data_IF_935999647297
#
_entry.id   IF_935999647297
#
_cell.length_a   1.000
_cell.length_b   1.000
_cell.length_c   1.000
_cell.angle_alpha   90.00
_cell.angle_beta   90.00
_cell.angle_gamma   90.00
#
_symmetry.space_group_name_H-M   'P 1'
#
loop_
_entity.id
_entity.type
_entity.pdbx_description
1 polymer ?
#
# COMPACT_ATOMS: atom_id res chain seq x y z
N UNK A 1 20.43 3.03 9.54
CA UNK A 1 21.12 2.00 10.74
C UNK A 1 20.34 2.02 12.01
N UNK A 2 19.02 1.49 11.72
CA UNK A 2 18.13 1.46 12.50
C UNK A 2 18.57 0.81 14.07
N UNK A 3 18.68 1.73 15.33
CA UNK A 3 19.40 1.72 16.80
C UNK A 3 18.10 0.44 17.54
N UNK A 4 18.50 -1.00 17.60
CA UNK A 4 18.00 -1.67 17.99
C UNK A 4 17.94 -1.92 19.43
N UNK A 5 18.32 -1.14 20.56
CA UNK A 5 17.96 -1.47 21.91
C UNK A 5 18.49 -0.34 22.47
N UNK A 6 17.43 1.05 22.00
CA UNK A 6 17.58 1.98 23.37
C UNK A 6 15.76 1.52 23.76
N UNK A 7 16.00 1.31 25.19
CA UNK A 7 14.51 1.56 25.73
C UNK A 7 14.35 2.75 26.41
N UNK A 8 13.52 3.68 26.33
CA UNK A 8 12.01 3.43 25.49
C UNK A 8 11.68 3.76 24.16
N UNK A 9 11.34 2.84 23.27
CA UNK A 9 11.48 2.63 21.88
C UNK A 9 10.08 3.65 21.60
N UNK A 10 10.08 4.11 20.88
CA UNK A 10 9.06 5.43 20.26
C UNK A 10 8.50 4.49 19.07
N UNK A 11 8.80 3.80 18.45
CA UNK A 11 8.59 2.98 17.40
C UNK A 11 7.84 1.46 17.71
N UNK A 12 7.28 1.40 18.73
CA UNK A 12 6.63 -0.05 19.31
C UNK A 12 5.32 0.16 20.03
N UNK A 13 4.41 0.17 19.67
CA UNK A 13 2.78 0.62 20.74
C UNK A 13 3.11 -0.93 21.77
N UNK A 14 2.68 -0.51 23.10
CA UNK A 14 3.24 -1.29 24.04
C UNK A 14 2.13 -2.66 23.95
N UNK A 15 1.59 -2.97 22.81
CA UNK A 15 0.68 -4.28 22.86
C UNK A 15 0.72 -5.14 21.17
N UNK A 16 2.37 -5.13 20.97
CA UNK A 16 2.60 -5.53 20.15
C UNK A 16 1.83 -5.65 18.61
N UNK A 17 1.07 -4.38 18.19
CA UNK A 17 0.00 -4.36 17.11
C UNK A 17 1.30 -3.37 16.25
N UNK A 18 1.99 -4.39 15.03
CA UNK A 18 2.62 -3.57 13.79
C UNK A 18 1.96 -2.17 13.57
N UNK A 19 2.52 -0.82 13.88
CA UNK A 19 2.80 -0.03 13.44
C UNK A 19 4.00 0.20 12.13
N UNK A 20 4.31 -0.48 11.22
CA UNK A 20 5.28 -0.08 10.50
C UNK A 20 5.20 0.96 10.09
N UNK A 21 6.04 1.93 9.47
CA UNK A 21 6.35 3.12 9.19
C UNK A 21 6.65 2.99 7.99
N UNK A 22 6.08 3.61 7.28
CA UNK A 22 6.24 3.75 5.66
C UNK A 22 8.23 3.21 4.98
N UNK A 23 8.78 4.05 5.76
CA UNK A 23 9.98 3.78 6.04
C UNK A 23 10.47 2.62 6.14
N UNK A 24 10.23 1.78 6.76
CA UNK A 24 10.32 0.42 7.17
C UNK A 24 10.06 -0.60 5.78
N UNK A 25 9.00 0.02 4.87
CA UNK A 25 8.56 -0.81 3.89
C UNK A 25 9.42 -0.33 2.45
N UNK A 26 10.06 1.30 2.94
CA UNK A 26 10.94 1.86 1.67
C UNK A 26 12.34 1.20 1.71
N UNK A 27 12.66 0.88 3.30
CA UNK A 27 13.87 0.59 3.57
C UNK A 27 14.23 -0.83 2.61
N UNK A 28 13.30 -2.18 2.79
CA UNK A 28 12.69 -3.54 2.50
C UNK A 28 13.07 -3.18 1.00
N UNK A 29 11.82 -2.59 0.58
CA UNK A 29 11.99 -2.44 -1.23
C UNK A 29 13.83 -2.21 -1.45
N UNK A 30 14.13 -1.14 -0.92
CA UNK A 30 15.22 -0.45 -1.58
C UNK A 30 16.59 -1.48 -1.39
N UNK A 31 16.32 -2.33 -0.37
CA UNK A 31 17.42 -3.67 -0.86
C UNK A 31 16.82 -4.74 -1.58
N UNK A 32 15.88 -4.93 -2.30
CA UNK A 32 15.66 -5.71 -3.52
C UNK A 32 15.69 -4.91 -4.92
N UNK A 33 16.51 -3.54 -5.08
CA UNK A 33 16.85 -2.71 -6.05
C UNK A 33 14.89 -2.25 -6.72
N UNK A 34 14.10 -1.55 -5.05
CA UNK A 34 12.47 -1.62 -5.67
C UNK A 34 12.25 -0.27 -4.83
N UNK A 35 11.51 0.70 -5.44
CA UNK A 35 10.98 1.46 -4.43
C UNK A 35 9.82 1.71 -4.26
N UNK A 36 9.33 2.76 -3.51
CA UNK A 36 7.87 2.91 -3.11
C UNK A 36 7.57 4.41 -3.56
N UNK A 37 6.65 4.50 -4.46
CA UNK A 37 6.67 6.11 -4.86
C UNK A 37 4.82 6.24 -4.75
N UNK A 38 5.02 7.55 -2.98
CA UNK A 38 3.84 8.27 -2.99
C UNK A 38 3.13 8.76 -4.30
N UNK A 39 1.76 8.29 -4.38
CA UNK A 39 0.59 8.81 -5.19
C UNK A 39 -0.21 10.42 -4.70
N UNK A 40 0.04 11.08 -5.72
CA UNK A 40 -0.43 12.22 -4.84
C UNK A 40 -2.40 12.03 -5.77
N UNK A 41 -3.06 12.16 -4.52
CA UNK A 41 -4.46 11.67 -5.11
C UNK A 41 -5.16 12.44 -5.48
N UNK A 42 -4.93 13.68 -5.87
CA UNK A 42 -4.89 15.06 -6.67
C UNK A 42 -5.12 14.14 -8.07
N UNK A 43 -4.06 13.74 -8.17
CA UNK A 43 -4.25 13.34 -9.84
C UNK A 43 -5.21 12.05 -10.38
N UNK A 44 -5.37 11.92 -11.35
CA UNK A 44 -6.55 11.60 -11.97
C UNK A 44 -5.99 9.73 -12.18
N UNK A 45 -6.30 8.45 -11.99
CA UNK A 45 -5.78 7.40 -11.30
C UNK A 45 -5.34 6.81 -13.35
N UNK A 46 -5.50 7.44 -14.31
CA UNK A 46 -5.64 7.13 -15.81
C UNK A 46 -4.21 7.78 -15.52
N UNK A 47 -3.93 8.76 -15.34
CA UNK A 47 -2.59 8.81 -15.37
C UNK A 47 -0.84 7.71 -14.76
N UNK A 48 -1.74 6.81 -14.21
CA UNK A 48 -0.79 5.36 -13.88
C UNK A 48 -0.51 4.86 -15.18
N UNK A 49 0.84 4.95 -15.04
CA UNK A 49 1.80 3.96 -15.94
C UNK A 49 1.98 2.43 -15.81
N UNK A 50 0.61 1.79 -15.73
CA UNK A 50 0.44 0.50 -15.14
C UNK A 50 2.06 -0.26 -15.54
N UNK A 51 1.69 -0.62 -16.81
CA UNK A 51 3.42 -1.24 -17.10
C UNK A 51 4.41 -1.33 -16.01
N UNK A 52 5.00 -0.02 -16.01
CA UNK A 52 5.84 0.46 -14.94
C UNK A 52 5.54 0.08 -13.46
N UNK A 53 4.14 -0.43 -13.20
CA UNK A 53 3.94 -0.94 -12.05
C UNK A 53 4.13 -2.11 -11.26
N UNK A 54 5.11 -2.34 -10.56
CA UNK A 54 5.10 -3.67 -10.28
C UNK A 54 4.17 -4.40 -9.15
N UNK A 55 3.09 -3.28 -8.28
CA UNK A 55 2.11 -3.21 -7.42
C UNK A 55 1.95 -2.45 -6.34
N UNK A 56 1.24 -2.07 -5.60
CA UNK A 56 0.42 -1.18 -4.94
C UNK A 56 0.72 -1.07 -3.51
N UNK A 57 1.07 -0.33 -2.83
CA UNK A 57 0.71 -0.54 -1.03
C UNK A 57 -0.55 0.92 -0.81
N UNK A 58 -1.49 0.34 -0.21
CA UNK A 58 -2.37 0.66 0.49
C UNK A 58 -2.78 0.68 1.61
N UNK A 59 -2.60 2.49 2.52
CA UNK A 59 -2.53 2.54 3.43
C UNK A 59 -4.14 2.98 3.78
N UNK A 60 -5.12 2.35 4.56
CA UNK A 60 -6.96 2.75 4.58
C UNK A 60 -7.11 2.05 6.10
N UNK A 61 -8.37 3.14 6.33
CA UNK A 61 -8.82 3.02 7.80
C UNK A 61 -8.92 1.74 8.15
N UNK A 62 -8.83 0.80 8.85
CA UNK A 62 -9.56 -0.18 8.75
C UNK A 62 -10.63 -0.54 10.50
N UNK A 63 -11.54 -1.14 10.33
CA UNK A 63 -11.97 -1.36 12.14
C UNK A 63 -11.29 -2.43 12.70
N UNK A 64 -11.23 -1.91 13.91
CA UNK A 64 -10.20 -2.95 15.24
C UNK A 64 -11.78 -4.04 15.32
N UNK A 65 -11.55 -5.29 15.14
CA UNK A 65 -12.03 -6.70 15.40
C UNK A 65 -11.51 -7.42 16.72
N UNK A 66 -12.58 -7.23 17.71
CA UNK A 66 -12.04 -8.65 18.91
C UNK A 66 -13.12 -9.60 18.96
N UNK A 67 -12.44 -10.63 18.24
CA UNK A 67 -13.44 -11.79 18.01
C UNK A 67 -14.76 -11.69 17.32
N UNK A 68 -16.13 -11.42 17.32
CA UNK A 68 -16.83 -11.39 16.18
C UNK A 68 -17.46 -9.91 16.83
N UNK A 69 -17.08 -8.69 17.74
CA UNK A 69 -17.30 -7.45 17.74
C UNK A 69 -16.63 -6.83 17.31
N UNK A 70 -17.17 -5.65 16.36
CA UNK A 70 -16.36 -4.99 15.72
C UNK A 70 -16.29 -3.17 16.49
N UNK A 71 -15.45 -3.14 17.37
CA UNK A 71 -14.86 -1.64 18.19
C UNK A 71 -15.53 -0.62 16.81
N UNK A 72 -15.89 0.62 17.84
CA UNK A 72 -16.12 1.86 17.14
C UNK A 72 -14.97 2.59 17.19
N UNK A 73 -13.40 2.02 16.65
CA UNK A 73 -11.94 2.31 16.38
C UNK A 73 -11.51 1.91 15.15
N UNK A 74 -11.10 2.90 14.18
CA UNK A 74 -10.49 2.91 12.91
C UNK A 74 -8.74 2.84 13.56
N UNK A 75 -7.99 1.92 12.44
CA UNK A 75 -6.28 1.53 12.75
C UNK A 75 -5.92 2.04 11.19
N UNK A 76 -5.21 2.40 10.72
CA UNK A 76 -4.53 2.22 9.50
C UNK A 76 -4.31 1.05 9.26
N UNK A 77 -4.49 0.40 7.95
CA UNK A 77 -4.19 -0.95 8.06
C UNK A 77 -3.38 -0.78 6.65
N UNK A 78 -2.13 -1.50 6.00
CA UNK A 78 -1.55 -1.78 5.18
C UNK A 78 -2.48 -3.11 4.31
N UNK A 79 -2.58 -3.23 2.92
CA UNK A 79 -2.62 -4.04 2.22
C UNK A 79 -2.00 -3.28 0.90
N UNK A 80 -1.57 -5.09 0.16
CA UNK A 80 -0.87 -5.16 -1.31
C UNK A 80 -2.07 -5.60 -2.48
N UNK A 81 -1.70 -4.85 -3.22
CA UNK A 81 -2.46 -5.31 -4.98
C UNK A 81 -1.02 -5.48 -5.49
N UNK A 82 -1.07 -6.54 -6.39
CA UNK A 82 -0.63 -7.04 -7.34
C UNK A 82 -1.13 -7.36 -8.62
N UNK A 83 -0.47 -7.67 -9.92
CA UNK A 83 -1.07 -8.05 -10.94
C UNK A 83 -0.21 -9.54 -11.19
N UNK A 84 -1.22 -10.54 -11.33
CA UNK A 84 -0.78 -12.00 -11.48
C UNK A 84 -1.14 -12.56 -12.31
N UNK A 85 -0.52 -12.63 -14.25
CA UNK A 85 -1.57 -13.25 -15.24
C UNK A 85 -1.94 -11.70 -15.45
N UNK A 86 -3.08 -11.72 -16.05
CA UNK A 86 -3.95 -11.02 -16.79
C UNK A 86 -5.13 -9.99 -15.71
N UNK A 87 -4.77 -10.32 -14.39
CA UNK A 87 -5.87 -10.08 -13.22
C UNK A 87 -4.77 -9.68 -12.06
N UNK A 88 -5.85 -8.68 -11.21
CA UNK A 88 -5.38 -8.08 -10.47
C UNK A 88 -5.38 -8.81 -9.05
N UNK A 89 -4.90 -8.76 -7.77
CA UNK A 89 -5.52 -9.38 -6.78
C UNK A 89 -5.20 -8.51 -5.63
N UNK A 90 -6.60 -8.21 -4.95
CA UNK A 90 -6.10 -8.07 -3.38
C UNK A 90 -5.38 -8.78 -2.32
N UNK A 91 -4.53 -8.45 -1.76
CA UNK A 91 -3.70 -9.13 -1.21
C UNK A 91 -3.86 -8.38 0.12
N UNK A 92 -4.83 -8.05 0.51
CA UNK A 92 -5.51 -7.91 2.50
C UNK A 92 -5.15 -8.79 3.19
N UNK A 93 -4.21 -8.80 4.34
CA UNK A 93 -3.86 -9.92 5.25
C UNK A 93 -5.47 -10.30 5.75
N UNK A 94 -6.44 -9.60 6.14
CA UNK A 94 -7.57 -9.68 6.38
C UNK A 94 -8.76 -10.75 5.92
N UNK A 95 -8.16 -10.60 4.37
CA UNK A 95 -8.78 -11.88 3.57
C UNK A 95 -8.93 -13.34 3.72
N UNK A 96 -9.68 -13.84 3.90
CA UNK A 96 -9.37 -15.43 3.84
C UNK A 96 -8.44 -16.32 2.87
N UNK A 97 -8.73 -15.80 1.51
CA UNK A 97 -7.78 -15.96 0.52
C UNK A 97 -7.33 -14.46 -0.23
N UNK A 98 -6.32 -14.27 -1.03
CA UNK A 98 -6.58 -13.04 -2.13
C UNK A 98 -7.55 -13.31 -3.16
N UNK A 99 -8.21 -11.97 -3.01
CA UNK A 99 -9.85 -11.88 -3.86
C UNK A 99 -9.06 -10.76 -5.32
N UNK A 100 -10.00 -11.60 -6.31
CA UNK A 100 -9.58 -11.02 -7.91
C UNK A 100 -10.65 -9.39 -7.73
N UNK A 101 -9.56 -8.68 -7.98
CA UNK A 101 -10.49 -7.24 -8.55
C UNK A 101 -10.46 -7.68 -10.03
N UNK A 102 -10.12 -8.16 -11.01
CA UNK A 102 -9.65 -7.86 -12.49
C UNK A 102 -8.85 -7.19 -12.91
N UNK A 103 -9.07 -7.17 -14.46
CA UNK A 103 -8.23 -5.83 -15.31
C UNK A 103 -8.20 -4.73 -14.56
N UNK A 104 -7.52 -3.94 -15.35
CA UNK A 104 -7.01 -2.65 -15.16
C UNK A 104 -8.20 -1.46 -14.98
N UNK A 105 -9.29 -1.67 -15.87
CA UNK A 105 -10.20 -1.24 -15.04
C UNK A 105 -11.09 -1.57 -13.96
N UNK A 106 -11.16 -2.52 -13.89
CA UNK A 106 -11.47 -2.86 -12.15
C UNK A 106 -10.70 -2.27 -11.17
N UNK A 107 -9.47 -2.67 -11.81
CA UNK A 107 -8.25 -1.88 -10.56
C UNK A 107 -8.74 -0.44 -10.15
N UNK A 108 -8.94 0.42 -11.27
CA UNK A 108 -8.99 1.92 -11.27
C UNK A 108 -9.76 1.74 -10.36
N UNK A 109 -11.24 1.31 -10.71
CA UNK A 109 -12.15 1.87 -9.45
C UNK A 109 -12.29 0.97 -8.08
N UNK A 110 -11.48 0.27 -7.95
CA UNK A 110 -10.46 -0.29 -6.66
C UNK A 110 -10.17 0.44 -5.79
N UNK A 111 -9.35 1.30 -6.45
CA UNK A 111 -8.00 2.03 -6.14
C UNK A 111 -8.74 3.67 -5.99
N UNK A 112 -10.01 3.83 -6.83
CA UNK A 112 -10.35 5.12 -6.42
C UNK A 112 -11.96 5.11 -5.11
N UNK A 113 -11.98 4.12 -5.08
CA UNK A 113 -13.20 3.37 -4.02
C UNK A 113 -12.33 3.84 -2.48
N UNK A 114 -11.05 3.24 -2.51
CA UNK A 114 -9.97 2.74 -1.43
C UNK A 114 -9.79 4.31 -1.05
N UNK A 115 -9.09 5.13 -2.18
CA UNK A 115 -9.05 6.68 -2.13
C UNK A 115 -9.96 7.37 -1.29
N UNK A 116 -11.26 7.01 -1.50
CA UNK A 116 -12.23 7.78 -1.22
C UNK A 116 -12.15 7.72 0.30
N UNK A 117 -11.76 6.95 0.94
CA UNK A 117 -12.14 6.17 2.27
C UNK A 117 -11.05 7.34 3.34
N UNK A 118 -12.09 8.17 3.51
CA UNK A 118 -10.91 8.72 4.73
C UNK A 118 -9.72 9.34 4.71
N UNK A 119 -8.68 9.27 5.51
CA UNK A 119 -7.69 9.45 5.58
C UNK A 119 -6.78 8.14 5.19
N UNK A 120 -6.70 8.11 3.46
CA UNK A 120 -5.66 6.85 2.69
C UNK A 120 -4.31 7.08 1.83
N UNK A 121 -4.20 6.48 1.80
CA UNK A 121 -2.40 7.03 0.84
C UNK A 121 -2.46 5.22 -0.16
N UNK A 122 -1.74 5.84 -1.13
CA UNK A 122 -1.61 4.91 -2.03
C UNK A 122 -0.22 5.39 -2.80
N UNK A 123 0.81 3.51 -2.54
CA UNK A 123 1.84 3.76 -2.81
C UNK A 123 1.88 3.02 -3.82
N UNK A 124 3.06 3.54 -5.13
CA UNK A 124 3.68 2.52 -6.11
C UNK A 124 4.61 1.82 -6.09
N UNK A 125 4.44 0.26 -5.93
CA UNK A 125 5.93 0.04 -5.85
C UNK A 125 6.63 -0.70 -7.09
N UNK A 126 7.42 0.33 -7.79
CA UNK A 126 8.17 -0.14 -9.23
C UNK A 126 9.70 0.03 -8.82
N UNK A 127 10.36 -0.45 -10.06
CA UNK A 127 11.48 -0.80 -9.91
C UNK A 127 12.10 0.93 -9.86
N UNK A 128 13.77 0.91 -9.28
CA UNK A 128 14.26 2.10 -8.74
C UNK A 128 14.26 2.90 -9.97
N UNK A 129 14.66 2.16 -11.26
CA UNK A 129 15.42 3.22 -12.42
C UNK A 129 14.00 3.89 -13.13
N UNK A 130 12.59 3.00 -12.69
CA UNK A 130 11.49 4.01 -13.10
C UNK A 130 10.91 4.88 -11.84
N UNK A 131 11.51 4.94 -11.12
CA UNK A 131 11.01 5.72 -9.59
C UNK A 131 12.18 7.33 -10.60
N UNK A 132 13.28 6.57 -10.66
CA UNK A 132 14.44 8.00 -11.04
C UNK A 132 13.76 8.18 -12.46
N UNK A 133 13.30 8.04 -13.13
CA UNK A 133 12.88 8.53 -14.62
C UNK A 133 11.40 9.12 -14.68
N UNK A 134 10.64 8.85 -13.25
CA UNK A 134 9.10 9.56 -13.15
C UNK A 134 8.36 8.53 -14.42
N UNK A 135 8.72 7.49 -15.06
CA UNK A 135 8.20 6.83 -15.65
C UNK A 135 6.65 5.84 -15.11
N UNK A 136 6.78 5.79 -14.25
CA UNK A 136 5.04 5.14 -13.60
C UNK A 136 3.90 6.54 -13.98
N UNK A 137 4.71 7.74 -14.46
CA UNK A 137 3.46 8.52 -14.52
C UNK A 137 3.26 9.19 -15.94
N UNK A 138 2.11 8.89 -16.69
CA UNK A 138 2.03 9.64 -17.94
C UNK A 138 2.12 11.08 -18.21
N UNK A 139 2.66 11.33 -19.08
CA UNK A 139 2.70 12.52 -19.55
C UNK A 139 1.45 13.19 -19.82
N UNK A 140 1.24 14.84 -19.67
CA UNK A 140 -0.08 15.42 -19.91
C UNK A 140 -0.60 15.40 -21.50
#
# INVERSE_FOLDING_TARGET
RLAPNSRPNPHRSPLGTGNYDVNVVMAALGTLGLAAVWWDKRRPLERLCLPHILGFLLNVPSRVTLGTLSLPLSRPHWLGVRQLGDTFYNLDSKLAAPAAIGAEPQLREFLRQALAKGPSELFLVVAREVEEAGTWLTPE
#
